data_IF_866081760950
#
_entry.id   IF_866081760950
#
_cell.length_a   1.000
_cell.length_b   1.000
_cell.length_c   1.000
_cell.angle_alpha   90.00
_cell.angle_beta   90.00
_cell.angle_gamma   90.00
#
_symmetry.space_group_name_H-M   'P 1'
#
loop_
_entity.id
_entity.type
_entity.pdbx_description
1 polymer ?
#
# COMPACT_ATOMS: atom_id res chain seq x y z
N UNK A 1 8.89 -5.71 -5.57
CA UNK A 1 7.82 -5.87 -7.11
C UNK A 1 7.61 -7.44 -7.26
N UNK A 2 6.69 -7.84 -8.17
CA UNK A 2 6.62 -9.23 -8.47
C UNK A 2 7.83 -9.63 -9.47
N UNK A 3 8.21 -11.29 -9.35
CA UNK A 3 9.08 -11.84 -10.35
C UNK A 3 8.61 -11.18 -12.07
N UNK A 4 9.62 -10.87 -12.59
CA UNK A 4 9.93 -10.54 -14.19
C UNK A 4 9.52 -11.42 -14.81
N UNK A 5 9.56 -12.65 -14.29
CA UNK A 5 9.23 -13.54 -15.33
C UNK A 5 7.80 -14.68 -15.09
N UNK A 6 7.00 -13.95 -14.34
CA UNK A 6 5.55 -14.21 -13.85
C UNK A 6 4.62 -13.24 -15.07
N UNK A 7 3.80 -13.29 -15.24
CA UNK A 7 2.87 -12.75 -15.50
C UNK A 7 2.01 -11.94 -14.15
N UNK A 8 1.11 -11.19 -14.65
CA UNK A 8 -0.02 -10.49 -13.55
C UNK A 8 -0.85 -11.72 -12.89
N UNK A 9 -1.02 -12.21 -13.76
CA UNK A 9 -2.06 -13.31 -13.12
C UNK A 9 -2.12 -14.43 -12.63
N UNK A 10 -0.53 -14.73 -12.65
CA UNK A 10 0.32 -15.72 -11.76
C UNK A 10 0.88 -14.92 -10.80
N UNK A 11 1.54 -14.20 -10.74
CA UNK A 11 1.46 -13.54 -9.72
C UNK A 11 0.66 -13.22 -8.65
N UNK A 12 -0.82 -12.47 -8.91
CA UNK A 12 -1.82 -12.62 -8.12
C UNK A 12 -2.84 -13.34 -8.35
N UNK A 13 -2.36 -14.68 -8.62
CA UNK A 13 -2.74 -16.15 -8.16
C UNK A 13 -1.58 -16.70 -6.97
N UNK A 14 -0.40 -16.46 -7.22
CA UNK A 14 0.43 -17.08 -6.04
C UNK A 14 0.45 -16.19 -4.92
N UNK A 15 0.48 -14.82 -5.15
CA UNK A 15 0.01 -13.95 -3.80
C UNK A 15 -1.15 -14.21 -2.80
N UNK A 16 -2.18 -13.79 -3.71
CA UNK A 16 -3.76 -13.40 -3.01
C UNK A 16 -3.98 -15.34 -2.83
N UNK A 17 -3.83 -16.70 -3.58
CA UNK A 17 -3.93 -17.71 -2.94
C UNK A 17 -3.04 -18.78 -2.40
N UNK A 18 -1.55 -18.68 -2.76
CA UNK A 18 -0.33 -19.23 -1.97
C UNK A 18 -0.14 -18.55 -0.70
N UNK A 19 0.39 -17.36 -1.28
CA UNK A 19 1.20 -16.53 0.48
C UNK A 19 0.41 -15.94 1.04
N UNK A 20 -1.04 -15.67 0.75
CA UNK A 20 -1.86 -15.10 1.56
C UNK A 20 -2.51 -16.22 3.05
N UNK A 21 -2.33 -17.58 2.29
CA UNK A 21 -2.64 -18.37 3.45
C UNK A 21 -1.81 -18.52 4.47
N UNK A 22 -0.98 -18.58 4.32
CA UNK A 22 0.21 -17.90 5.43
C UNK A 22 0.25 -16.98 6.34
N UNK A 23 0.09 -16.00 6.18
CA UNK A 23 -0.08 -14.68 6.77
C UNK A 23 -1.24 -15.01 7.30
N UNK A 24 -2.64 -15.50 7.00
CA UNK A 24 -3.57 -15.57 7.97
C UNK A 24 -3.71 -16.14 9.43
N UNK A 25 -2.29 -17.64 9.20
CA UNK A 25 -2.19 -18.08 10.49
C UNK A 25 -1.38 -17.56 11.19
N UNK A 26 -0.86 -16.58 11.16
CA UNK A 26 -0.21 -15.53 12.26
C UNK A 26 -0.69 -15.61 13.61
N UNK A 27 -0.03 -15.91 14.81
CA UNK A 27 -0.94 -16.24 16.20
C UNK A 27 -1.16 -14.19 16.47
N UNK A 28 -2.47 -14.28 17.13
CA UNK A 28 -2.75 -12.98 17.47
C UNK A 28 -3.14 -11.78 16.26
N UNK A 29 -3.18 -12.38 14.87
CA UNK A 29 -3.62 -11.19 14.08
C UNK A 29 -4.66 -11.02 14.07
N UNK A 30 -5.34 -9.85 13.79
CA UNK A 30 -6.45 -9.10 13.99
C UNK A 30 -6.90 -8.82 12.68
N UNK A 31 -6.20 -8.77 11.33
CA UNK A 31 -6.60 -8.32 10.07
C UNK A 31 -5.90 -8.35 9.26
N UNK A 32 -5.83 -9.04 8.08
CA UNK A 32 -5.04 -9.65 6.70
C UNK A 32 -5.73 -8.56 5.59
N UNK A 33 -5.03 -7.61 5.10
CA UNK A 33 -5.89 -7.02 3.61
C UNK A 33 -4.86 -7.50 2.77
N UNK A 34 -4.81 -7.86 1.45
CA UNK A 34 -3.97 -7.85 0.28
C UNK A 34 -4.79 -6.35 -0.78
N UNK A 35 -3.62 -6.13 -1.12
CA UNK A 35 -3.45 -5.06 -2.62
C UNK A 35 -2.61 -5.40 -3.37
N UNK A 36 -3.29 -6.12 -4.70
CA UNK A 36 -2.46 -6.40 -5.72
C UNK A 36 -2.64 -5.29 -6.84
N UNK A 37 -1.40 -4.69 -7.22
CA UNK A 37 -1.73 -3.43 -8.30
C UNK A 37 -2.36 -3.94 -9.12
N UNK A 38 -3.47 -3.46 -9.76
CA UNK A 38 -4.17 -3.51 -10.85
C UNK A 38 -3.58 -3.96 -12.30
N UNK A 39 -3.57 -4.32 -13.17
CA UNK A 39 -2.86 -4.28 -14.31
C UNK A 39 -3.77 -3.24 -15.17
N UNK A 40 -5.08 -2.34 -15.23
CA UNK A 40 -5.62 -1.70 -15.52
C UNK A 40 -5.33 0.12 -14.82
N UNK A 41 -4.58 0.96 -15.63
CA UNK A 41 -4.50 2.21 -15.80
C UNK A 41 -5.92 2.84 -15.36
N UNK A 42 -5.27 3.69 -13.89
CA UNK A 42 -6.91 4.21 -13.76
C UNK A 42 -7.26 5.40 -14.66
N UNK A 43 -6.01 5.92 -15.05
CA UNK A 43 -6.58 7.02 -16.68
C UNK A 43 -6.78 6.44 -17.80
N UNK A 44 -6.37 5.05 -18.11
CA UNK A 44 -6.94 4.90 -19.40
C UNK A 44 -8.13 4.27 -19.11
N UNK A 45 -8.56 3.94 -18.23
CA UNK A 45 -10.06 3.34 -18.10
C UNK A 45 -11.40 4.81 -17.81
N UNK A 46 -10.67 5.63 -17.53
CA UNK A 46 -11.50 6.99 -17.33
C UNK A 46 -11.70 7.72 -18.82
N UNK A 47 -12.84 7.69 -19.32
CA UNK A 47 -12.77 8.41 -21.09
C UNK A 47 -11.84 9.72 -21.37
N UNK A 48 -11.54 10.40 -20.13
CA UNK A 48 -10.99 11.85 -20.42
C UNK A 48 -9.95 11.70 -19.68
N UNK A 49 -8.60 11.36 -19.54
CA UNK A 49 -7.52 11.04 -19.31
C UNK A 49 -6.87 12.33 -18.91
N UNK A 50 -7.51 13.90 -19.38
CA UNK A 50 -7.25 14.89 -18.90
C UNK A 50 -7.72 15.52 -17.78
N UNK A 51 -8.49 14.90 -16.94
CA UNK A 51 -8.90 14.71 -15.62
C UNK A 51 -8.45 14.33 -14.68
N UNK A 52 -7.83 12.89 -15.07
CA UNK A 52 -6.90 12.46 -14.04
C UNK A 52 -5.57 13.38 -13.56
N UNK A 53 -5.15 13.84 -14.75
CA UNK A 53 -3.98 14.77 -14.52
C UNK A 53 -4.53 16.39 -13.34
N UNK A 54 -5.78 15.71 -12.80
CA UNK A 54 -6.01 16.79 -12.41
C UNK A 54 -5.86 17.20 -11.10
N UNK A 55 -5.92 15.57 -10.69
CA UNK A 55 -5.64 14.86 -9.31
C UNK A 55 -4.62 14.25 -9.23
N UNK A 56 -3.55 13.96 -10.29
CA UNK A 56 -2.67 13.20 -10.16
C UNK A 56 -1.76 14.40 -10.83
N UNK A 57 -0.19 13.93 -9.89
CA UNK A 57 0.91 15.22 -10.49
C UNK A 57 2.06 14.47 -9.60
N UNK A 58 3.07 14.80 -10.28
CA UNK A 58 4.57 14.08 -10.30
C UNK A 58 4.58 12.84 -9.61
N UNK A 59 4.19 11.66 -10.16
CA UNK A 59 3.77 10.93 -10.15
C UNK A 59 5.53 10.39 -11.04
N UNK A 60 6.10 9.18 -10.14
CA UNK A 60 7.55 8.79 -10.85
C UNK A 60 7.32 8.19 -11.67
N UNK A 61 8.14 8.15 -13.23
CA UNK A 61 7.43 7.51 -14.31
C UNK A 61 8.12 6.08 -13.99
N UNK A 62 8.77 5.75 -13.37
CA UNK A 62 9.05 4.39 -12.74
C UNK A 62 8.53 3.76 -11.96
N UNK A 63 7.27 4.34 -10.91
CA UNK A 63 6.42 3.78 -10.10
C UNK A 63 6.18 2.81 -10.25
N UNK A 64 5.77 2.21 -10.90
CA UNK A 64 4.87 0.79 -11.63
C UNK A 64 6.21 -0.49 -11.68
N UNK A 65 7.23 0.20 -11.92
CA UNK A 65 8.62 -1.02 -11.63
C UNK A 65 8.86 -1.37 -10.22
N UNK A 66 8.39 0.05 -9.55
CA UNK A 66 8.53 -0.27 -7.92
C UNK A 66 7.74 -0.96 -6.86
N UNK A 67 6.74 -1.26 -7.20
CA UNK A 67 5.79 -0.91 -6.57
C UNK A 67 4.99 -2.66 -7.68
N UNK A 68 4.32 -3.62 -6.84
CA UNK A 68 3.41 -4.44 -7.24
C UNK A 68 2.02 -5.22 -6.37
N UNK A 69 2.14 -4.51 -5.35
CA UNK A 69 0.88 -4.64 -4.39
C UNK A 69 1.69 -4.53 -2.77
N UNK A 70 0.83 -4.98 -1.85
CA UNK A 70 1.55 -4.83 -0.54
C UNK A 70 0.53 -5.85 0.18
N UNK A 71 1.14 -6.19 1.53
CA UNK A 71 -0.30 -7.04 2.46
C UNK A 71 -0.04 -6.34 3.57
N UNK A 72 -1.08 -5.87 4.40
CA UNK A 72 -1.59 -5.29 5.35
C UNK A 72 -1.73 -6.06 6.71
N UNK A 73 -0.65 -6.49 8.09
CA UNK A 73 -0.80 -7.60 8.54
C UNK A 73 -1.57 -6.00 10.33
N UNK A 74 -2.46 -6.49 10.25
CA UNK A 74 -2.99 -5.60 11.46
C UNK A 74 -2.94 -6.51 13.00
N UNK A 75 -2.29 -6.17 14.03
CA UNK A 75 -2.09 -6.86 15.33
C UNK A 75 -2.56 -5.46 16.66
N UNK A 76 -3.28 -6.24 17.61
CA UNK A 76 -3.48 -5.23 18.70
C UNK A 76 -2.17 -4.40 19.33
N UNK A 77 -1.22 -4.71 19.04
CA UNK A 77 0.63 -4.50 19.79
C UNK A 77 1.49 -4.83 18.68
N UNK A 78 2.78 -4.25 18.97
CA UNK A 78 3.47 -4.62 17.91
C UNK A 78 4.52 -5.95 18.87
N UNK A 79 4.25 -6.22 20.00
CA UNK A 79 4.72 -7.53 20.52
C UNK A 79 4.11 -8.52 20.33
N UNK A 80 2.84 -8.45 19.73
CA UNK A 80 1.99 -9.61 19.55
C UNK A 80 2.49 -9.89 17.79
N UNK A 81 2.89 -8.81 17.29
CA UNK A 81 3.59 -9.04 15.79
C UNK A 81 5.00 -9.71 16.18
N UNK A 82 5.61 -9.16 16.95
CA UNK A 82 6.85 -10.04 16.85
C UNK A 82 7.24 -11.41 17.29
N UNK A 83 6.18 -11.38 18.49
CA UNK A 83 5.91 -13.17 18.92
C UNK A 83 5.20 -14.31 18.03
N UNK A 84 4.28 -13.53 16.89
CA UNK A 84 3.94 -14.32 15.91
C UNK A 84 5.23 -14.25 14.85
N UNK A 85 5.77 -13.78 14.47
CA UNK A 85 6.82 -13.67 13.75
C UNK A 85 8.05 -14.91 13.84
N UNK A 86 8.12 -14.61 14.78
CA UNK A 86 9.49 -15.43 15.95
C UNK A 86 9.74 -16.82 14.82
N UNK A 87 8.80 -17.84 15.23
CA UNK A 87 8.61 -19.15 14.63
C UNK A 87 8.70 -19.57 13.33
N UNK A 88 8.17 -18.40 12.11
CA UNK A 88 8.85 -17.99 11.12
C UNK A 88 9.96 -18.10 10.31
N UNK A 89 10.46 -16.88 11.00
CA UNK A 89 11.49 -16.36 11.35
C UNK A 89 12.54 -17.27 11.27
N UNK A 90 12.88 -17.97 12.47
CA UNK A 90 13.60 -19.24 12.67
C UNK A 90 13.88 -20.56 11.48
N UNK A 91 12.24 -20.03 10.99
CA UNK A 91 12.62 -21.44 9.15
C UNK A 91 13.33 -20.13 8.01
N UNK A 92 13.03 -18.87 8.20
CA UNK A 92 13.34 -18.08 7.19
C UNK A 92 14.43 -18.57 6.25
N UNK A 93 14.53 -18.88 5.19
CA UNK A 93 15.36 -18.89 3.70
C UNK A 93 15.82 -17.24 3.31
N UNK A 94 16.66 -17.68 2.38
CA UNK A 94 17.65 -16.41 2.70
C UNK A 94 16.75 -14.81 1.70
N UNK A 95 15.50 -15.04 1.49
CA UNK A 95 14.79 -13.85 1.13
C UNK A 95 13.60 -13.78 1.71
N UNK A 96 13.28 -14.03 3.37
CA UNK A 96 12.29 -13.93 4.15
C UNK A 96 11.98 -14.90 4.66
N UNK A 97 10.47 -14.78 5.47
CA UNK A 97 10.13 -15.32 6.30
C UNK A 97 9.36 -17.06 5.18
N UNK A 98 9.33 -17.64 6.08
CA UNK A 98 8.67 -19.13 5.66
C UNK A 98 7.67 -19.86 6.90
N UNK A 99 6.37 -20.45 6.21
CA UNK A 99 5.73 -20.73 7.49
C UNK A 99 5.38 -22.15 6.69
N UNK A 100 5.74 -23.44 6.08
CA UNK A 100 6.15 -24.11 5.64
C UNK A 100 7.20 -24.79 5.57
N UNK A 101 7.87 -25.91 5.83
CA UNK A 101 9.10 -26.49 5.80
C UNK A 101 9.93 -26.86 4.86
N UNK A 102 8.45 -27.10 3.98
CA UNK A 102 8.75 -27.90 2.54
C UNK A 102 9.21 -26.98 1.97
N UNK A 103 8.17 -25.62 1.66
CA UNK A 103 8.17 -24.50 0.82
C UNK A 103 9.87 -23.85 0.86
N UNK A 104 10.07 -23.71 2.62
CA UNK A 104 11.63 -23.29 3.09
C UNK A 104 12.57 -23.73 3.01
N UNK A 105 12.39 -25.03 2.31
CA UNK A 105 13.64 -25.84 1.90
C UNK A 105 14.27 -25.82 0.50
N UNK A 106 13.14 -24.95 -0.37
CA UNK A 106 13.33 -24.61 -1.69
C UNK A 106 13.69 -23.45 -1.58
N UNK A 107 13.80 -22.26 -1.00
CA UNK A 107 14.22 -21.10 -0.97
C UNK A 107 12.56 -20.16 -0.68
N UNK A 108 11.61 -20.88 0.02
CA UNK A 108 10.39 -19.73 -0.24
C UNK A 108 9.74 -19.76 -1.50
N UNK A 109 8.68 -19.21 -0.92
CA UNK A 109 7.55 -18.53 -1.98
C UNK A 109 8.18 -17.48 -2.99
N UNK A 110 9.12 -16.47 -1.46
CA UNK A 110 9.61 -14.64 -2.07
C UNK A 110 10.50 -15.29 -3.38
N UNK A 111 10.69 -16.36 -3.46
CA UNK A 111 11.93 -16.46 -4.48
C UNK A 111 11.05 -16.84 -5.76
N UNK A 112 10.07 -17.35 -5.86
CA UNK A 112 9.12 -17.56 -6.87
C UNK A 112 8.03 -16.16 -7.26
N UNK A 113 8.04 -15.60 -6.49
CA UNK A 113 6.96 -14.39 -6.17
C UNK A 113 7.53 -13.16 -6.72
N UNK A 114 8.60 -12.65 -6.16
CA UNK A 114 9.20 -11.62 -6.13
C UNK A 114 10.86 -11.33 -6.93
N UNK A 115 10.82 -10.64 -7.14
CA UNK A 115 12.23 -9.93 -7.79
C UNK A 115 13.22 -9.24 -6.47
N UNK A 116 13.86 -9.92 -5.71
CA UNK A 116 14.16 -9.40 -4.66
C UNK A 116 13.37 -9.84 -3.16
N UNK A 117 13.87 -9.44 -2.14
CA UNK A 117 13.26 -9.00 -0.61
C UNK A 117 12.39 -8.22 -0.94
N UNK A 118 11.08 -8.19 -0.35
CA UNK A 118 10.21 -7.67 -0.40
C UNK A 118 10.29 -6.64 0.83
N UNK A 119 9.89 -5.00 0.13
CA UNK A 119 9.85 -4.07 2.15
C UNK A 119 8.86 -4.55 3.11
N UNK A 120 9.20 -4.26 3.91
CA UNK A 120 8.97 -4.48 5.35
C UNK A 120 8.84 -2.45 5.73
N UNK A 121 7.54 -2.36 6.07
CA UNK A 121 7.01 -0.88 6.77
C UNK A 121 5.84 -0.99 7.38
N UNK A 122 6.11 0.08 8.81
CA UNK A 122 5.08 0.30 9.85
C UNK A 122 4.26 1.70 9.76
N UNK A 123 2.80 1.33 9.75
CA UNK A 123 1.75 3.12 9.59
C UNK A 123 1.44 3.37 10.57
N UNK A 124 1.15 4.25 11.12
CA UNK A 124 0.27 4.77 11.60
C UNK A 124 -1.19 4.79 10.87
N UNK A 125 -2.30 3.89 11.06
CA UNK A 125 -3.46 4.17 10.49
C UNK A 125 -4.49 5.17 11.47
N UNK A 126 -4.77 5.79 10.35
CA UNK A 126 -6.44 6.52 10.60
C UNK A 126 -7.62 5.77 10.27
N UNK A 127 -8.32 5.67 10.51
CA UNK A 127 -9.80 5.26 9.98
C UNK A 127 -10.83 6.37 9.79
N UNK A 128 -10.77 6.90 9.09
CA UNK A 128 -11.60 7.93 8.81
C UNK A 128 -13.45 7.77 8.71
N UNK A 129 -13.30 6.66 7.60
CA UNK A 129 -14.91 6.03 7.30
C UNK A 129 -14.55 4.43 7.43
N UNK A 130 -15.15 3.68 7.98
CA UNK A 130 -14.92 2.51 8.26
C UNK A 130 -15.29 1.95 7.17
N UNK A 131 -14.68 0.51 6.88
CA UNK A 131 -14.92 -0.27 5.38
C UNK A 131 -15.91 -0.88 5.78
N UNK A 132 -17.16 -0.48 5.01
CA UNK A 132 -18.37 -1.56 4.91
C UNK A 132 -18.50 -2.43 3.84
N UNK A 133 -17.49 -4.05 4.37
CA UNK A 133 -17.94 -4.77 3.42
C UNK A 133 -19.12 -5.83 3.01
N UNK A 134 -19.59 -5.37 2.24
CA UNK A 134 -20.65 -5.83 0.95
C UNK A 134 -20.21 -7.45 0.40
N UNK A 135 -21.07 -8.50 0.45
CA UNK A 135 -21.25 -9.85 -0.47
C UNK A 135 -20.08 -9.68 -1.87
N UNK A 136 -20.40 -8.45 -2.87
CA UNK A 136 -19.49 -8.24 -4.03
C UNK A 136 -18.00 -6.94 -3.82
N UNK A 137 -17.38 -7.55 -4.54
CA UNK A 137 -16.29 -6.61 -4.51
C UNK A 137 -16.23 -5.23 -4.74
N UNK A 138 -15.57 -4.82 -3.96
CA UNK A 138 -15.39 -2.88 -4.05
C UNK A 138 -14.46 -2.59 -5.17
N UNK A 139 -14.73 -1.55 -5.37
CA UNK A 139 -13.55 -0.81 -7.02
C UNK A 139 -12.74 -0.55 -4.90
N UNK A 140 -11.36 -0.20 -5.86
CA UNK A 140 -10.40 0.23 -4.44
C UNK A 140 -9.36 0.99 -5.29
N UNK A 141 -8.68 1.70 -4.33
CA UNK A 141 -7.81 2.94 -4.85
C UNK A 141 -7.08 3.28 -3.87
N UNK A 142 -5.95 3.24 -3.96
CA UNK A 142 -4.76 4.07 -3.28
C UNK A 142 -4.14 5.43 -3.98
N UNK A 143 -4.35 6.30 -3.12
CA UNK A 143 -3.55 7.74 -3.64
C UNK A 143 -1.96 7.46 -2.97
N UNK A 144 -0.62 7.81 -3.73
CA UNK A 144 -0.21 8.06 -2.98
C UNK A 144 0.32 9.19 -2.73
N UNK A 145 0.94 9.77 -1.57
CA UNK A 145 0.98 11.28 -1.21
C UNK A 145 2.38 11.46 -0.79
N UNK A 146 2.97 12.05 -0.82
CA UNK A 146 3.99 12.76 -0.84
C UNK A 146 4.34 14.48 0.26
N UNK A 147 4.37 14.87 1.33
CA UNK A 147 4.25 15.95 1.98
C UNK A 147 5.58 16.63 1.34
N UNK A 148 4.99 18.16 1.62
CA UNK A 148 6.50 18.88 1.24
C UNK A 148 6.89 19.21 2.58
N UNK A 149 7.82 20.11 2.57
CA UNK A 149 8.50 20.72 3.96
C UNK A 149 7.55 22.22 4.45
N UNK A 150 6.62 22.45 3.83
CA UNK A 150 5.97 23.85 4.45
C UNK A 150 5.50 23.67 5.99
N UNK A 151 4.81 22.72 6.14
CA UNK A 151 4.52 22.28 7.50
C UNK A 151 5.15 21.30 8.24
N UNK A 152 5.19 21.75 10.14
CA UNK A 152 5.89 20.53 10.39
C UNK A 152 4.83 19.41 10.04
N UNK A 153 4.97 18.42 10.31
CA UNK A 153 4.43 16.66 10.37
C UNK A 153 3.20 17.11 11.13
N UNK A 154 3.21 17.41 12.16
CA UNK A 154 2.29 17.66 13.07
C UNK A 154 1.26 18.57 12.99
N UNK A 155 1.40 20.01 12.34
CA UNK A 155 0.05 20.36 11.43
C UNK A 155 0.17 19.98 10.36
N UNK A 156 0.49 19.63 9.90
CA UNK A 156 0.65 18.33 8.30
C UNK A 156 -0.60 17.60 8.59
N UNK A 157 0.08 16.59 9.40
CA UNK A 157 -0.99 15.54 10.17
C UNK A 157 -2.68 16.19 10.62
N UNK A 158 -2.27 17.19 11.00
CA UNK A 158 -3.90 17.49 11.63
C UNK A 158 -4.49 18.58 10.86
N UNK A 159 -4.09 18.98 9.87
CA UNK A 159 -5.13 19.37 8.61
C UNK A 159 -5.34 18.03 7.54
N UNK A 160 -4.32 17.23 7.40
CA UNK A 160 -5.26 15.97 6.79
C UNK A 160 -5.82 15.12 7.39
N UNK A 161 -5.79 14.87 8.79
CA UNK A 161 -6.59 13.97 9.38
C UNK A 161 -7.88 14.75 9.48
N UNK A 162 -8.00 16.02 9.91
CA UNK A 162 -9.13 17.27 10.11
C UNK A 162 -9.58 17.33 8.53
N UNK A 163 -9.50 18.66 7.85
CA UNK A 163 -10.02 18.96 6.82
C UNK A 163 -9.93 18.99 5.87
N UNK A 164 -9.08 17.95 5.61
CA UNK A 164 -8.70 17.24 3.94
C UNK A 164 -9.63 16.37 4.50
N UNK A 165 -9.47 14.95 5.55
CA UNK A 165 -10.41 13.70 5.31
C UNK A 165 -11.63 13.94 5.45
N UNK A 166 -12.32 15.08 5.99
CA UNK A 166 -13.33 14.97 6.32
C UNK A 166 -13.80 15.87 4.60
N UNK A 167 -13.23 16.27 3.95
CA UNK A 167 -13.51 16.97 2.75
C UNK A 167 -13.76 15.58 1.83
N UNK A 168 -12.60 14.69 1.87
CA UNK A 168 -12.87 13.28 1.50
C UNK A 168 -14.21 12.79 1.84
N UNK A 169 -14.41 12.20 3.20
CA UNK A 169 -15.24 11.40 3.26
C UNK A 169 -16.84 11.40 3.37
N UNK A 170 -17.22 13.13 2.40
CA UNK A 170 -18.40 12.95 1.88
C UNK A 170 -18.45 13.02 0.64
N UNK A 171 -17.84 11.97 -0.06
CA UNK A 171 -17.28 11.37 -1.36
C UNK A 171 -18.68 10.70 -1.67
N UNK A 172 -19.88 10.78 -2.95
CA UNK A 172 -21.28 9.83 -3.04
C UNK A 172 -20.59 8.39 -3.54
N UNK A 173 -20.75 7.30 -2.86
CA UNK A 173 -20.37 6.24 -2.83
C UNK A 173 -19.58 5.71 -2.19
N UNK A 174 -18.64 6.23 -1.43
CA UNK A 174 -17.62 6.18 -0.81
C UNK A 174 -18.12 4.50 0.25
N UNK A 175 -17.51 3.47 0.71
CA UNK A 175 -17.46 2.79 1.70
C UNK A 175 -16.31 2.48 2.41
N UNK A 176 -15.31 3.08 2.50
CA UNK A 176 -14.38 3.04 3.11
C UNK A 176 -13.08 4.53 2.83
N UNK A 177 -12.78 4.75 4.24
CA UNK A 177 -11.68 6.20 3.44
C UNK A 177 -10.70 6.03 5.07
N UNK A 178 -9.64 5.41 4.69
CA UNK A 178 -8.58 4.78 5.63
C UNK A 178 -7.23 5.95 5.13
N UNK A 179 -6.26 6.30 6.10
CA UNK A 179 -4.88 6.94 5.76
C UNK A 179 -3.76 6.28 6.75
N UNK A 180 -2.94 5.73 6.04
CA UNK A 180 -1.71 5.11 6.43
C UNK A 180 -0.76 5.72 6.13
N UNK A 181 -0.02 6.63 7.47
CA UNK A 181 0.63 7.15 7.90
C UNK A 181 2.13 6.64 7.49
N UNK A 182 3.26 6.18 6.52
CA UNK A 182 4.78 5.46 7.22
C UNK A 182 5.13 6.25 8.55
N UNK A 183 5.76 5.45 9.46
CA UNK A 183 6.23 5.69 10.60
C UNK A 183 7.97 5.90 9.89
N UNK A 184 8.96 6.41 10.63
CA UNK A 184 10.43 6.16 10.84
C UNK A 184 10.83 4.80 11.21
N UNK A 185 9.86 3.88 12.11
CA UNK A 185 9.87 2.65 12.80
C UNK A 185 10.25 1.17 11.87
N UNK A 186 11.75 0.97 11.65
CA UNK A 186 11.94 -0.11 10.62
C UNK A 186 12.12 -1.35 11.35
N UNK A 187 10.99 -2.06 10.71
CA UNK A 187 10.64 -3.62 11.15
C UNK A 187 11.44 -4.30 10.17
N UNK A 188 12.28 -4.16 9.45
CA UNK A 188 13.00 -5.12 8.37
C UNK A 188 14.11 -6.32 9.34
N UNK A 189 14.27 -6.13 10.26
CA UNK A 189 15.33 -6.88 11.15
C UNK A 189 14.25 -8.33 11.91
N UNK A 190 12.54 -7.62 11.97
CA UNK A 190 12.07 -8.39 12.26
C UNK A 190 11.53 -9.14 11.73
N UNK A 191 11.48 -9.16 10.70
CA UNK A 191 11.00 -9.90 8.94
C UNK A 191 12.04 -10.73 8.09
N UNK A 192 13.51 -9.88 8.36
CA UNK A 192 14.59 -10.85 7.15
C UNK A 192 15.26 -10.87 8.18
N UNK A 193 16.32 -12.11 7.88
CA UNK A 193 17.63 -12.28 8.70
C UNK A 193 18.52 -10.84 8.26
N UNK A 194 20.03 -11.32 9.12
CA UNK A 194 20.81 -10.26 8.48
C UNK A 194 21.67 -9.92 7.32
N UNK A 195 21.61 -11.26 6.38
CA UNK A 195 22.30 -11.76 5.09
C UNK A 195 21.12 -11.48 4.39
N UNK A 196 20.29 -11.33 4.50
CA UNK A 196 18.90 -11.34 3.44
C UNK A 196 19.20 -10.16 2.28
N UNK A 197 19.03 -10.33 1.59
CA UNK A 197 19.17 -9.45 -0.11
C UNK A 197 18.89 -7.81 0.28
N UNK A 198 17.85 -7.87 0.71
CA UNK A 198 16.99 -6.28 1.44
C UNK A 198 18.44 -5.63 2.11
N UNK A 199 18.96 -6.09 2.40
CA UNK A 199 20.20 -5.63 3.13
C UNK A 199 21.50 -5.39 2.89
N UNK A 200 21.72 -5.58 1.65
CA UNK A 200 22.55 -5.32 0.65
C UNK A 200 22.63 -3.61 0.10
N UNK A 201 23.57 -3.28 -0.38
CA UNK A 201 23.44 -2.07 -0.95
C UNK A 201 22.71 -2.00 -2.05
N UNK A 202 22.45 -2.55 -2.46
CA UNK A 202 21.62 -2.86 -3.96
C UNK A 202 19.86 -2.93 -3.43
N UNK A 203 19.39 -4.04 -2.22
CA UNK A 203 18.46 -3.69 -1.48
C UNK A 203 18.32 -2.76 -1.16
N UNK A 204 18.91 -2.05 -0.13
CA UNK A 204 18.51 -0.50 0.55
C UNK A 204 18.30 0.35 -0.22
N UNK A 205 18.88 0.80 -1.40
CA UNK A 205 19.02 1.31 -2.36
C UNK A 205 17.61 1.53 -2.74
N UNK A 206 17.35 0.18 -3.64
CA UNK A 206 15.69 -0.22 -3.98
C UNK A 206 14.97 0.16 -2.95
N UNK A 207 14.94 0.13 -1.73
CA UNK A 207 14.08 0.11 -0.33
C UNK A 207 13.96 2.14 -0.48
N UNK A 208 15.41 2.92 -0.31
CA UNK A 208 14.89 3.94 -0.35
C UNK A 208 14.38 5.06 -1.05
N UNK A 209 14.70 4.45 -2.51
CA UNK A 209 14.45 4.84 -3.90
C UNK A 209 12.75 4.86 -3.83
N UNK A 210 11.81 3.28 -3.57
CA UNK A 210 10.60 3.30 -3.19
C UNK A 210 10.03 4.45 -2.23
N UNK A 211 10.20 4.64 -0.83
CA UNK A 211 10.18 5.59 0.41
C UNK A 211 10.29 7.18 -0.31
N UNK A 212 11.21 7.33 -0.80
CA UNK A 212 11.30 9.03 -1.61
C UNK A 212 10.13 9.36 -2.03
N UNK A 213 9.24 8.29 -2.50
CA UNK A 213 7.96 9.06 -3.71
C UNK A 213 6.99 9.27 -2.74
N UNK A 214 6.54 8.71 -1.72
CA UNK A 214 5.01 8.36 -0.83
C UNK A 214 5.77 8.56 0.76
N UNK A 215 5.07 9.19 1.36
CA UNK A 215 4.85 9.45 3.33
C UNK A 215 4.09 8.44 3.84
N UNK A 216 2.30 8.32 2.72
CA UNK A 216 0.92 8.07 3.45
C UNK A 216 0.43 7.71 2.07
N UNK A 217 -0.17 6.38 2.15
CA UNK A 217 -0.92 5.62 1.29
C UNK A 217 -2.32 6.21 1.88
N UNK A 218 -3.46 6.69 1.24
CA UNK A 218 -4.76 7.02 1.20
C UNK A 218 -5.44 5.58 0.56
N UNK A 219 -6.10 5.38 1.22
CA UNK A 219 -6.95 4.11 1.01
C UNK A 219 -8.53 4.15 0.62
N UNK A 220 -9.04 4.88 -0.54
CA UNK A 220 -10.49 4.25 -1.24
C UNK A 220 -11.74 3.23 -1.65
N UNK A 221 -12.58 2.97 -0.98
CA UNK A 221 -13.30 1.86 -1.30
C UNK A 221 -14.76 2.45 -1.70
N UNK A 222 -15.16 2.18 -3.23
CA UNK A 222 -16.39 2.34 -3.90
C UNK A 222 -17.06 1.53 -3.99
N UNK A 223 -18.51 1.32 -4.51
CA UNK A 223 -19.33 0.56 -5.36
C UNK A 223 -18.76 -0.07 -6.42
N UNK A 224 -17.94 1.29 -7.03
CA UNK A 224 -17.07 0.68 -8.43
C UNK A 224 -16.99 1.95 -8.80
N UNK A 225 -15.86 2.20 -10.12
CA UNK A 225 -14.98 2.92 -10.78
C UNK A 225 -15.62 4.63 -10.65
N UNK A 226 -17.33 4.45 -11.33
CA UNK A 226 -17.47 5.96 -11.61
C UNK A 226 -18.36 6.21 -10.54
N UNK A 227 -18.54 6.07 -8.80
CA UNK A 227 -18.97 6.82 -8.16
C UNK A 227 -17.18 7.93 -7.37
N UNK A 228 -16.49 6.72 -7.81
CA UNK A 228 -14.67 7.18 -7.09
C UNK A 228 -14.60 8.71 -8.27
N UNK A 229 -14.74 8.31 -9.90
CA UNK A 229 -14.64 9.55 -10.36
C UNK A 229 -15.77 10.98 -10.77
N UNK A 230 -16.76 10.48 -10.28
CA UNK A 230 -17.82 11.45 -10.10
C UNK A 230 -17.91 12.42 -9.01
N UNK A 231 -16.97 11.59 -7.81
CA UNK A 231 -17.11 12.47 -6.81
C UNK A 231 -15.77 12.91 -6.72
N UNK A 232 -14.89 12.32 -6.88
CA UNK A 232 -13.33 13.39 -7.25
C UNK A 232 -14.05 14.70 -7.96
N UNK A 233 -13.88 14.00 -9.06
CA UNK A 233 -14.19 15.57 -9.96
C UNK A 233 -15.84 16.28 -9.82
N UNK A 234 -16.41 16.16 -8.70
CA UNK A 234 -16.95 17.73 -8.44
C UNK A 234 -16.49 18.60 -7.87
N UNK A 235 -16.83 19.57 -8.54
CA UNK A 235 -16.32 20.98 -8.65
C UNK A 235 -15.92 21.27 -7.39
N UNK A 236 -16.38 21.38 -5.98
CA UNK A 236 -16.45 22.18 -5.17
C UNK A 236 -15.82 21.37 -4.52
N UNK A 237 -15.55 19.80 -4.27
CA UNK A 237 -14.33 18.70 -3.68
C UNK A 237 -13.47 19.11 -4.77
N UNK A 238 -12.92 18.88 -5.87
CA UNK A 238 -11.96 19.39 -6.36
C UNK A 238 -11.41 20.66 -5.97
N UNK A 239 -11.83 22.13 -6.33
CA UNK A 239 -11.11 23.46 -5.90
C UNK A 239 -10.69 23.13 -4.43
N UNK A 240 -11.51 22.39 -3.40
CA UNK A 240 -10.57 21.78 -1.99
C UNK A 240 -9.97 21.58 -1.72
N UNK A 241 -9.50 20.31 -2.48
CA UNK A 241 -8.47 19.60 -2.97
C UNK A 241 -7.23 19.90 -3.21
N UNK A 242 -7.53 20.58 -3.99
CA UNK A 242 -6.40 21.11 -5.07
C UNK A 242 -5.77 21.90 -4.28
N UNK A 243 -6.35 22.87 -3.76
CA UNK A 243 -5.95 24.06 -2.59
C UNK A 243 -5.32 23.43 -1.70
N UNK A 244 -5.25 22.21 -1.02
CA UNK A 244 -4.50 21.81 -0.09
C UNK A 244 -3.61 21.35 -0.84
N UNK A 245 -3.91 20.21 -2.06
CA UNK A 245 -2.60 19.47 -2.57
C UNK A 245 -1.78 20.04 -2.95
N UNK A 246 -1.96 21.08 -3.90
CA UNK A 246 -0.62 22.59 -4.33
C UNK A 246 -0.20 23.10 -3.39
N UNK A 247 -0.59 23.33 -2.12
CA UNK A 247 0.26 23.68 -0.86
C UNK A 247 0.98 22.91 -0.23
N UNK A 248 0.33 21.50 -0.03
CA UNK A 248 1.44 20.82 1.02
C UNK A 248 1.85 19.84 0.69
N UNK A 249 1.52 19.10 -0.93
CA UNK A 249 2.08 17.61 -1.32
C UNK A 249 3.29 18.41 -2.27
N UNK A 250 4.14 17.58 -2.28
CA UNK A 250 5.31 17.43 -3.42
C UNK A 250 5.08 16.37 -4.36
N UNK A 251 4.26 15.28 -4.41
CA UNK A 251 3.67 14.63 -4.66
C UNK A 251 2.36 13.69 -4.67
N UNK A 252 1.34 13.54 -5.28
CA UNK A 252 -0.15 12.60 -5.12
C UNK A 252 -1.05 11.78 -6.54
N UNK A 253 -0.47 10.68 -6.46
CA UNK A 253 -1.00 9.89 -7.57
C UNK A 253 -1.94 8.77 -7.33
N UNK A 254 -2.44 8.39 -7.97
CA UNK A 254 -3.49 6.96 -7.75
C UNK A 254 -2.69 5.67 -8.46
N UNK A 255 -3.51 4.74 -7.87
CA UNK A 255 -3.34 3.22 -8.19
C UNK A 255 -4.63 2.18 -7.74
N UNK A 256 -4.84 1.81 -8.65
CA UNK A 256 -6.11 0.87 -8.84
C UNK A 256 -5.15 -0.48 -7.94
N UNK A 257 -6.28 -1.26 -7.46
CA UNK A 257 -5.61 -2.68 -6.65
C UNK A 257 -6.93 -3.19 -6.54
N UNK A 258 -6.51 -4.84 -7.09
CA UNK A 258 -7.65 -5.63 -6.63
C UNK A 258 -7.43 -6.14 -4.96
#
# INVERSE_FOLDING_TARGET
TKNENLTHDEYRAGHVGYHNSFGRRLNNIRGYTLNVRSNQNIAEDYINSSLVKEISFNEPTDFDNQWSGYGQLMFDRFEDYITAKQPALDKAGPNGLEFDDMVAKVGGDFEHLYSGSPFQFNVNEAIIVPVMRPEHKLFKVIQFVKQNEVLSEILFNSYLKGTYSEALSKMDGLQGLIINQRTSFDVMTNFFKPESECFSNEGVLRREKFYENWDIMIEYWFYNSDYFFSSRFNKNLLSFTKKFEEKYLKSSFYKEVD
#
